data_IF_840031590084
#
_entry.id   IF_840031590084
#
_cell.length_a   1.000
_cell.length_b   1.000
_cell.length_c   1.000
_cell.angle_alpha   90.00
_cell.angle_beta   90.00
_cell.angle_gamma   90.00
#
_symmetry.space_group_name_H-M   'P 1'
#
loop_
_entity.id
_entity.type
_entity.pdbx_description
1 polymer ?
#
# COMPACT_ATOMS: atom_id res chain seq x y z
N UNK A 1 46.69 -0.16 -38.03
CA UNK A 1 45.81 1.77 -38.22
C UNK A 1 44.18 0.78 -38.73
N UNK A 2 43.64 0.69 -39.62
CA UNK A 2 42.46 0.26 -39.68
C UNK A 2 42.00 -0.53 -39.49
N UNK A 3 42.02 -1.97 -39.14
CA UNK A 3 41.60 -2.53 -37.79
C UNK A 3 41.12 -2.10 -36.55
N UNK A 4 42.39 -1.12 -35.96
CA UNK A 4 41.95 -0.97 -34.53
C UNK A 4 41.31 0.04 -34.48
N UNK A 5 41.08 0.98 -35.58
CA UNK A 5 39.89 2.12 -35.91
C UNK A 5 38.68 1.49 -36.09
N UNK A 6 38.53 0.87 -36.55
CA UNK A 6 37.19 -0.28 -37.01
C UNK A 6 36.62 -0.60 -35.61
N UNK A 7 37.66 -1.47 -34.38
CA UNK A 7 37.43 -1.80 -33.47
C UNK A 7 36.92 -0.80 -32.17
N UNK A 8 37.70 0.36 -32.66
CA UNK A 8 36.99 1.42 -31.77
C UNK A 8 35.58 2.06 -32.10
N UNK A 9 35.33 1.98 -33.35
CA UNK A 9 34.23 2.29 -34.04
C UNK A 9 32.80 1.37 -33.57
N UNK A 10 33.34 0.05 -33.65
CA UNK A 10 32.68 -1.03 -33.32
C UNK A 10 32.14 -0.48 -31.82
N UNK A 11 33.00 -0.50 -31.04
CA UNK A 11 33.24 -0.04 -29.72
C UNK A 11 32.04 1.34 -28.94
N UNK A 12 32.65 1.77 -29.80
CA UNK A 12 31.29 3.18 -29.39
C UNK A 12 30.01 3.44 -29.80
N UNK A 13 29.35 2.56 -31.36
CA UNK A 13 28.49 1.82 -31.79
C UNK A 13 27.59 0.97 -30.42
N UNK A 14 28.14 0.28 -29.84
CA UNK A 14 27.75 -0.58 -28.78
C UNK A 14 27.45 -0.19 -27.56
N UNK A 15 28.43 0.99 -27.22
CA UNK A 15 27.88 1.98 -26.01
C UNK A 15 26.61 3.11 -26.15
N UNK A 16 26.39 3.07 -27.15
CA UNK A 16 25.02 3.96 -27.69
C UNK A 16 23.85 3.17 -27.65
N UNK A 17 23.48 2.05 -27.08
CA UNK A 17 22.41 1.53 -27.36
C UNK A 17 22.14 0.95 -25.83
N UNK A 18 23.29 1.03 -25.03
CA UNK A 18 23.24 1.16 -23.59
C UNK A 18 21.84 2.30 -22.78
N UNK A 19 20.56 1.97 -22.52
CA UNK A 19 19.54 2.69 -22.10
C UNK A 19 19.63 2.19 -20.65
N UNK A 20 19.73 3.13 -19.77
CA UNK A 20 19.15 2.50 -18.38
C UNK A 20 17.44 3.13 -18.26
N UNK A 21 16.90 1.88 -17.48
CA UNK A 21 15.51 2.36 -17.43
C UNK A 21 15.64 3.16 -16.37
N UNK A 22 14.57 4.39 -16.65
CA UNK A 22 14.50 5.22 -15.34
C UNK A 22 12.93 5.82 -15.10
N UNK A 23 12.47 4.60 -14.89
CA UNK A 23 11.05 5.13 -14.50
C UNK A 23 11.02 3.70 -12.83
N UNK A 24 10.64 5.02 -12.33
CA UNK A 24 10.42 4.51 -10.75
C UNK A 24 8.93 4.62 -10.66
N UNK A 25 8.52 3.07 -10.37
CA UNK A 25 6.88 2.74 -9.67
C UNK A 25 7.08 2.83 -8.01
N UNK A 26 6.23 3.60 -8.53
CA UNK A 26 5.39 4.78 -7.09
C UNK A 26 4.53 4.12 -6.10
N UNK A 27 3.68 3.24 -7.03
CA UNK A 27 2.86 2.17 -6.37
C UNK A 27 2.79 0.42 -6.10
N UNK A 28 3.00 0.07 -5.41
CA UNK A 28 3.03 -1.54 -5.11
C UNK A 28 1.98 -2.58 -5.48
N UNK A 29 1.94 -3.38 -5.39
CA UNK A 29 1.04 -4.03 -5.81
C UNK A 29 -0.21 -4.41 -4.62
N UNK A 30 -1.33 -4.65 -4.77
CA UNK A 30 -2.44 -4.31 -3.93
C UNK A 30 -2.53 -5.35 -2.86
N UNK A 31 -2.74 -5.03 -1.82
CA UNK A 31 -2.78 -5.61 -0.62
C UNK A 31 -4.23 -5.15 0.18
N UNK A 32 -4.78 -6.44 0.98
CA UNK A 32 -5.83 -6.54 1.72
C UNK A 32 -5.56 -5.64 3.40
N UNK A 33 -5.79 -4.34 3.38
CA UNK A 33 -5.18 -3.98 4.74
C UNK A 33 -6.32 -3.30 4.83
N UNK A 34 -6.74 -4.00 6.46
CA UNK A 34 -7.58 -3.53 7.47
C UNK A 34 -7.57 -2.54 8.32
N UNK A 35 -8.07 -1.51 8.26
CA UNK A 35 -7.75 -0.17 9.01
C UNK A 35 -8.88 -0.43 10.18
N UNK A 36 -8.54 -0.04 10.84
CA UNK A 36 -9.08 0.45 12.22
C UNK A 36 -9.36 2.01 13.17
N UNK A 37 -10.46 2.48 12.98
CA UNK A 37 -10.24 3.73 13.40
C UNK A 37 -11.04 3.83 14.69
N UNK A 38 -10.78 4.52 16.13
CA UNK A 38 -11.51 4.44 17.32
C UNK A 38 -11.05 5.35 18.34
N UNK A 39 -11.90 6.17 18.65
CA UNK A 39 -11.53 7.74 19.33
C UNK A 39 -11.62 7.23 20.39
N UNK A 40 -11.13 6.63 21.77
CA UNK A 40 -11.06 6.39 22.95
C UNK A 40 -11.14 7.56 23.64
N UNK A 41 -12.32 7.64 24.57
CA UNK A 41 -12.92 8.93 25.75
C UNK A 41 -13.03 8.48 26.81
N UNK A 42 -12.08 8.36 28.12
CA UNK A 42 -12.83 8.24 29.21
C UNK A 42 -14.26 8.65 29.84
N UNK A 43 -14.31 9.69 29.55
CA UNK A 43 -15.92 10.14 29.85
C UNK A 43 -16.86 9.68 29.09
N UNK A 44 -16.74 9.26 27.95
CA UNK A 44 -18.21 8.33 27.15
C UNK A 44 -18.22 6.93 27.80
N UNK A 45 -19.31 6.79 27.46
CA UNK A 45 -20.01 5.47 28.03
C UNK A 45 -20.29 4.51 26.57
N UNK A 46 -19.64 5.49 24.87
CA UNK A 46 -19.73 4.31 24.42
C UNK A 46 -18.64 4.78 23.07
N UNK A 47 -18.04 4.00 23.01
CA UNK A 47 -16.77 4.20 21.61
C UNK A 47 -17.89 3.26 20.70
N UNK A 48 -17.22 4.12 19.87
CA UNK A 48 -17.25 4.04 17.97
C UNK A 48 -16.11 3.51 17.47
N UNK A 49 -16.08 2.31 16.79
CA UNK A 49 -14.93 1.69 16.14
C UNK A 49 -15.38 2.10 14.33
N UNK A 50 -14.77 2.72 13.72
CA UNK A 50 -15.01 2.50 12.70
C UNK A 50 -13.95 1.31 12.03
N UNK A 51 -14.56 0.94 10.97
CA UNK A 51 -13.58 -0.28 10.56
C UNK A 51 -13.36 0.09 8.48
N UNK A 52 -12.29 -0.22 8.41
CA UNK A 52 -12.48 0.46 6.60
C UNK A 52 -11.58 -0.86 5.90
N UNK A 53 -11.09 -0.65 4.70
CA UNK A 53 -9.53 -1.25 4.36
C UNK A 53 -9.35 -0.30 3.18
N UNK A 54 -7.49 -0.21 2.72
CA UNK A 54 -7.02 0.63 2.23
C UNK A 54 -7.48 0.54 0.66
N UNK A 55 -7.15 1.28 0.07
CA UNK A 55 -6.83 1.17 -1.30
C UNK A 55 -6.29 1.84 -2.01
N UNK A 56 -5.68 1.24 -3.20
CA UNK A 56 -4.73 1.56 -3.68
C UNK A 56 -4.75 1.72 -5.01
N UNK A 57 -4.62 2.69 -5.89
CA UNK A 57 -4.95 3.10 -7.55
C UNK A 57 -3.84 4.08 -8.42
N UNK A 58 -3.73 3.83 -9.44
CA UNK A 58 -2.79 4.84 -10.33
C UNK A 58 -4.25 6.39 -10.36
N UNK A 59 -3.34 7.25 -9.73
CA UNK A 59 -4.04 8.17 -9.62
C UNK A 59 -4.18 9.38 -8.15
N UNK A 60 -5.57 10.00 -8.23
CA UNK A 60 -5.74 11.03 -7.14
C UNK A 60 -6.42 9.97 -6.06
N UNK A 61 -6.17 9.88 -4.65
CA UNK A 61 -6.35 9.52 -3.70
C UNK A 61 -7.21 9.86 -3.32
N UNK A 62 -7.68 11.40 -3.34
CA UNK A 62 -8.58 11.86 -2.90
C UNK A 62 -10.23 11.76 -3.74
N UNK A 63 -9.68 11.18 -5.09
CA UNK A 63 -11.27 10.81 -5.59
C UNK A 63 -11.45 9.23 -5.42
N UNK A 64 -10.57 8.61 -5.39
CA UNK A 64 -10.63 7.17 -4.81
C UNK A 64 -11.68 7.11 -3.66
N UNK A 65 -11.05 7.60 -2.75
CA UNK A 65 -11.58 8.05 -0.78
C UNK A 65 -13.19 8.36 -1.17
N UNK A 66 -13.59 8.66 -2.24
CA UNK A 66 -15.04 9.16 -2.13
C UNK A 66 -15.92 8.05 -2.66
N UNK A 67 -15.47 6.98 -3.65
CA UNK A 67 -16.02 5.98 -3.72
C UNK A 67 -15.76 5.06 -3.04
N UNK A 68 -17.34 4.60 -2.30
CA UNK A 68 -18.10 3.65 -1.56
C UNK A 68 -17.01 2.50 -1.14
N UNK A 69 -16.80 1.47 -2.55
CA UNK A 69 -16.22 0.48 -2.77
C UNK A 69 -14.71 0.46 -2.24
N UNK A 70 -14.33 1.50 -2.45
CA UNK A 70 -12.55 1.97 -2.28
C UNK A 70 -12.30 1.84 -0.65
N UNK A 71 -13.04 1.93 -0.02
CA UNK A 71 -12.50 1.68 1.40
C UNK A 71 -13.13 1.27 2.00
N UNK A 72 -15.14 0.70 2.10
CA UNK A 72 -15.41 -0.12 2.68
C UNK A 72 -15.59 -1.35 2.24
N UNK A 73 -15.95 -2.38 3.25
CA UNK A 73 -15.59 -3.95 3.17
C UNK A 73 -17.76 -4.50 2.38
N UNK A 74 -17.43 -5.01 0.97
CA UNK A 74 -19.24 -5.55 0.45
C UNK A 74 -19.57 -6.50 1.47
N UNK A 75 -19.03 -7.29 1.99
CA UNK A 75 -18.88 -8.73 3.17
C UNK A 75 -19.20 -8.01 4.70
N UNK A 76 -19.95 -9.26 5.19
CA UNK A 76 -20.26 -8.86 6.66
C UNK A 76 -18.97 -9.62 7.04
N UNK A 77 -18.17 -8.79 8.12
CA UNK A 77 -17.46 -9.04 8.79
C UNK A 77 -17.56 -9.48 10.08
N UNK A 78 -16.65 -10.44 10.65
CA UNK A 78 -17.12 -11.01 11.64
C UNK A 78 -16.02 -10.38 12.86
N UNK A 79 -16.18 -9.86 13.32
CA UNK A 79 -15.52 -8.50 14.63
C UNK A 79 -15.57 -9.12 16.16
N UNK A 80 -14.44 -9.11 16.76
CA UNK A 80 -14.39 -9.42 18.09
C UNK A 80 -13.67 -8.28 18.87
N UNK A 81 -14.18 -8.18 20.37
CA UNK A 81 -13.27 -7.17 20.79
C UNK A 81 -12.49 -8.27 21.99
N UNK A 82 -10.95 -8.14 21.93
CA UNK A 82 -10.78 -8.75 23.15
C UNK A 82 -9.77 -7.95 24.27
N UNK A 83 -9.81 -8.45 25.67
CA UNK A 83 -9.52 -7.98 26.81
C UNK A 83 -7.96 -8.74 26.99
N UNK A 84 -7.17 -8.02 26.93
CA UNK A 84 -5.70 -8.29 28.09
C UNK A 84 -5.67 -7.63 29.21
N UNK A 85 -5.02 -8.23 30.18
CA UNK A 85 -4.44 -7.72 31.48
C UNK A 85 -3.16 -8.76 31.89
N UNK A 86 -2.03 -7.33 31.48
CA UNK A 86 -0.41 -8.23 31.54
C UNK A 86 0.07 -8.89 30.77
N UNK A 87 -0.65 -9.03 29.50
CA UNK A 87 -0.47 -9.91 27.99
C UNK A 87 -1.39 -11.17 28.56
N UNK A 88 -1.97 -11.22 29.64
CA UNK A 88 -3.18 -12.97 29.37
C UNK A 88 -4.36 -12.51 29.05
N UNK A 89 -4.80 -12.77 28.02
CA UNK A 89 -6.06 -13.30 27.71
C UNK A 89 -7.13 -13.13 29.16
N UNK A 90 -7.98 -12.92 29.12
CA UNK A 90 -9.36 -12.06 29.84
C UNK A 90 -10.24 -12.46 29.42
N UNK A 91 -10.90 -11.70 28.11
CA UNK A 91 -12.11 -12.39 27.70
C UNK A 91 -12.52 -11.48 26.07
N UNK A 92 -13.70 -12.27 25.36
CA UNK A 92 -14.08 -11.92 24.27
C UNK A 92 -15.49 -11.10 24.15
N UNK A 93 -15.15 -9.42 23.81
CA UNK A 93 -17.09 -9.12 23.39
C UNK A 93 -17.13 -9.55 22.01
#
# INVERSE_FOLDING_TARGET
MRKITAVLFSIIVTLLFLSCDNEVTTISDWEDITVVYGLLNQNDSITYLKITKAFLGEGNALIFAQEPDSSQYDVKLDVKIEEYNNGKYVREF
#
